data_IF_882867952084
#
_entry.id   IF_882867952084
#
_cell.length_a   1.000
_cell.length_b   1.000
_cell.length_c   1.000
_cell.angle_alpha   90.00
_cell.angle_beta   90.00
_cell.angle_gamma   90.00
#
_symmetry.space_group_name_H-M   'P 1'
#
loop_
_entity.id
_entity.type
_entity.pdbx_description
1 polymer ?
#
# COMPACT_ATOMS: atom_id res chain seq x y z
N UNK A 1 -47.85 -10.53 -27.83
CA UNK A 1 -47.77 -9.54 -26.44
C UNK A 1 -46.89 -9.77 -25.33
N UNK A 2 -46.09 -11.37 -25.20
CA UNK A 2 -45.22 -11.27 -24.44
C UNK A 2 -43.90 -11.15 -24.51
N UNK A 3 -43.19 -10.97 -25.52
CA UNK A 3 -41.74 -10.85 -26.24
C UNK A 3 -41.54 -9.16 -25.58
N UNK A 4 -42.22 -8.43 -25.83
CA UNK A 4 -42.20 -6.74 -25.37
C UNK A 4 -42.38 -7.00 -24.17
N UNK A 5 -42.43 -7.51 -23.16
CA UNK A 5 -42.12 -7.11 -21.80
C UNK A 5 -40.68 -7.84 -21.38
N UNK A 6 -39.94 -8.04 -21.97
CA UNK A 6 -38.50 -8.59 -21.55
C UNK A 6 -37.84 -7.32 -22.14
N UNK A 7 -38.18 -7.01 -23.64
CA UNK A 7 -36.95 -5.60 -23.56
C UNK A 7 -37.30 -4.69 -22.52
N UNK A 8 -38.06 -4.50 -21.91
CA UNK A 8 -38.07 -3.07 -20.96
C UNK A 8 -37.40 -3.83 -19.46
N UNK A 9 -37.44 -4.40 -19.38
CA UNK A 9 -36.93 -5.22 -18.02
C UNK A 9 -35.41 -4.79 -17.95
N UNK A 10 -35.09 -5.05 -18.99
CA UNK A 10 -33.06 -5.00 -19.11
C UNK A 10 -32.73 -3.20 -19.17
N UNK A 11 -33.46 -2.71 -19.58
CA UNK A 11 -33.39 -0.69 -19.88
C UNK A 11 -33.00 -0.14 -18.27
N UNK A 12 -33.69 -0.82 -17.76
CA UNK A 12 -33.88 -0.16 -16.41
C UNK A 12 -32.66 -0.35 -14.99
N UNK A 13 -32.31 -1.81 -15.34
CA UNK A 13 -30.83 -1.99 -14.72
C UNK A 13 -29.09 -1.20 -15.28
N UNK A 14 -29.04 -0.83 -15.83
CA UNK A 14 -28.31 0.01 -16.22
C UNK A 14 -27.59 1.64 -15.48
N UNK A 15 -28.37 2.02 -14.99
CA UNK A 15 -28.55 3.58 -14.33
C UNK A 15 -28.36 4.08 -13.26
N UNK A 16 -27.88 2.77 -12.58
CA UNK A 16 -27.36 3.05 -10.81
C UNK A 16 -25.78 3.32 -10.76
N UNK A 17 -24.98 3.50 -11.74
CA UNK A 17 -23.82 3.05 -11.14
C UNK A 17 -22.90 4.71 -11.36
N UNK A 18 -23.49 5.37 -11.08
CA UNK A 18 -22.93 6.92 -10.80
C UNK A 18 -22.54 7.24 -9.19
N UNK A 19 -20.88 6.18 -8.64
CA UNK A 19 -20.15 7.08 -7.82
C UNK A 19 -19.88 7.94 -7.62
N UNK A 20 -20.58 8.76 -6.62
CA UNK A 20 -19.71 10.56 -6.36
C UNK A 20 -17.83 10.24 -6.55
N UNK A 21 -17.42 11.09 -6.52
CA UNK A 21 -15.83 11.19 -6.48
C UNK A 21 -15.78 11.72 -4.92
N UNK A 22 -15.01 10.54 -4.38
CA UNK A 22 -14.60 10.82 -3.08
C UNK A 22 -13.66 11.89 -2.78
N UNK A 23 -13.75 12.48 -2.18
CA UNK A 23 -12.77 14.51 -2.17
C UNK A 23 -11.55 13.38 -1.56
N UNK A 24 -10.31 13.39 -2.03
CA UNK A 24 -9.34 13.57 -1.38
C UNK A 24 -9.32 14.39 -0.60
N UNK A 25 -8.41 14.32 0.95
CA UNK A 25 -8.60 15.35 1.78
C UNK A 25 -7.17 15.89 1.99
N UNK A 26 -7.11 17.28 1.68
CA UNK A 26 -5.63 17.09 1.59
C UNK A 26 -4.97 17.97 3.02
N UNK A 27 -3.88 16.50 3.11
CA UNK A 27 -3.19 16.42 4.53
C UNK A 27 -3.19 17.62 5.15
N UNK A 28 -3.58 18.55 5.82
CA UNK A 28 -2.90 19.48 6.47
C UNK A 28 -1.23 19.32 7.23
N UNK A 29 -0.48 20.73 7.09
CA UNK A 29 0.62 19.76 7.91
C UNK A 29 0.42 19.37 9.30
N UNK A 30 0.96 18.30 9.49
CA UNK A 30 1.32 17.65 10.67
C UNK A 30 2.29 18.28 11.42
N UNK A 31 1.87 19.97 12.60
CA UNK A 31 2.99 20.09 13.35
C UNK A 31 3.32 18.59 14.49
N UNK A 32 4.56 18.98 14.60
CA UNK A 32 4.83 17.57 15.75
C UNK A 32 4.26 17.83 17.19
N UNK A 33 3.63 16.68 17.99
CA UNK A 33 3.19 17.03 18.95
C UNK A 33 3.00 16.06 20.14
N UNK A 34 4.23 16.28 20.97
CA UNK A 34 4.32 15.06 22.41
C UNK A 34 3.02 15.11 22.84
N UNK A 35 2.38 14.41 23.27
CA UNK A 35 1.60 13.89 24.12
C UNK A 35 1.00 12.54 23.97
N UNK A 36 1.73 11.55 24.78
CA UNK A 36 0.84 10.52 25.40
C UNK A 36 -0.36 9.45 24.40
N UNK A 37 1.08 8.42 24.31
CA UNK A 37 0.38 6.92 24.14
C UNK A 37 -0.36 6.57 22.54
N UNK A 38 -0.39 7.80 21.54
CA UNK A 38 -0.56 6.39 20.42
C UNK A 38 1.13 6.55 19.92
N UNK A 39 1.95 5.18 19.67
CA UNK A 39 3.11 5.01 19.69
C UNK A 39 3.06 4.80 17.82
N UNK A 40 2.75 6.02 17.80
CA UNK A 40 3.45 6.04 15.62
C UNK A 40 4.49 5.61 15.88
N UNK A 41 4.82 4.59 15.09
CA UNK A 41 6.03 4.28 14.68
C UNK A 41 6.90 5.46 13.80
N UNK A 42 8.20 5.14 14.26
CA UNK A 42 8.98 6.14 13.61
C UNK A 42 8.68 5.48 11.90
N UNK A 43 9.59 6.94 10.75
CA UNK A 43 9.34 6.81 9.34
C UNK A 43 10.65 5.41 9.02
N UNK A 44 11.50 5.13 9.98
CA UNK A 44 12.36 4.22 9.93
C UNK A 44 11.99 2.93 10.44
N UNK A 45 11.17 2.98 11.45
CA UNK A 45 10.59 1.74 11.73
C UNK A 45 9.95 1.20 10.67
N UNK A 46 8.82 1.90 10.25
CA UNK A 46 7.99 1.71 9.38
C UNK A 46 8.58 0.85 7.82
N UNK A 47 9.74 1.87 7.59
CA UNK A 47 10.64 1.60 6.26
C UNK A 47 11.49 0.33 6.14
N UNK A 48 12.00 -0.54 7.76
CA UNK A 48 12.43 -1.61 8.38
C UNK A 48 11.77 -2.57 8.60
N UNK A 49 10.50 -2.50 9.01
CA UNK A 49 9.32 -3.46 8.56
C UNK A 49 8.68 -4.05 7.26
N UNK A 50 8.67 -2.61 6.58
CA UNK A 50 8.44 -3.09 5.20
C UNK A 50 9.45 -3.75 4.37
N UNK A 51 10.41 -3.64 4.38
CA UNK A 51 11.65 -4.06 3.70
C UNK A 51 11.81 -5.78 4.12
N UNK A 52 11.84 -5.56 5.51
CA UNK A 52 11.41 -6.72 5.73
C UNK A 52 10.04 -8.07 5.88
N UNK A 53 9.39 -7.44 4.94
CA UNK A 53 8.00 -8.27 4.72
C UNK A 53 7.34 -8.29 6.20
N UNK A 54 7.38 -7.48 7.04
CA UNK A 54 7.07 -7.71 8.99
C UNK A 54 6.00 -6.02 9.36
N UNK A 55 5.29 -5.56 7.93
CA UNK A 55 4.27 -4.84 8.33
C UNK A 55 3.13 -5.11 9.49
N UNK A 56 3.20 -6.13 9.70
CA UNK A 56 2.20 -7.19 10.45
C UNK A 56 2.65 -7.00 12.31
N UNK A 57 3.84 -6.59 12.57
CA UNK A 57 4.46 -6.29 13.73
C UNK A 57 4.60 -5.07 13.74
N UNK A 58 3.91 -3.41 13.65
CA UNK A 58 3.91 -2.47 13.42
C UNK A 58 2.63 -2.13 14.40
N UNK A 59 1.94 -1.07 14.91
CA UNK A 59 0.31 -0.82 15.52
C UNK A 59 -0.25 -1.14 14.69
N UNK A 60 -1.22 -1.56 15.07
CA UNK A 60 -2.63 -2.01 14.49
C UNK A 60 -3.16 -0.55 14.48
N UNK A 61 -3.93 0.34 13.10
CA UNK A 61 -4.63 1.25 13.27
C UNK A 61 -6.24 0.71 13.55
N UNK A 62 -6.74 -0.25 13.23
CA UNK A 62 -7.64 -0.86 12.33
C UNK A 62 -8.46 -1.78 13.46
N UNK A 63 -10.01 -1.27 14.50
CA UNK A 63 -10.65 -2.26 15.39
C UNK A 63 -11.08 -3.42 14.84
N UNK A 64 -11.52 -3.08 13.40
CA UNK A 64 -12.32 -4.55 12.63
C UNK A 64 -11.23 -5.65 11.93
N UNK A 65 -9.98 -5.13 12.13
CA UNK A 65 -9.02 -6.51 11.46
C UNK A 65 -8.31 -6.74 12.92
N UNK A 66 -8.40 -7.71 13.69
CA UNK A 66 -7.78 -8.24 14.83
C UNK A 66 -7.08 -9.04 14.05
N UNK A 67 -5.86 -9.59 15.31
CA UNK A 67 -4.67 -9.89 15.00
C UNK A 67 -4.75 -11.69 14.23
N UNK A 68 -5.52 -11.97 14.81
CA UNK A 68 -5.66 -13.46 14.09
C UNK A 68 -6.90 -13.56 12.81
N UNK A 69 -7.20 -12.40 12.77
CA UNK A 69 -8.18 -12.12 11.21
C UNK A 69 -7.09 -12.30 9.92
N UNK A 70 -8.32 -13.52 9.02
CA UNK A 70 -7.07 -13.72 7.63
C UNK A 70 -6.55 -13.22 6.89
N UNK A 71 -6.98 -11.71 7.29
CA UNK A 71 -6.52 -10.27 6.17
C UNK A 71 -5.62 -9.75 6.70
N UNK A 72 -5.32 -10.03 8.25
CA UNK A 72 -3.92 -8.94 8.77
C UNK A 72 -3.39 -8.46 8.37
N UNK A 73 -2.23 -9.27 7.64
CA UNK A 73 -0.94 -9.07 7.82
C UNK A 73 -1.24 -8.31 6.22
N UNK A 74 -2.06 -8.67 5.41
CA UNK A 74 -2.38 -8.02 4.18
C UNK A 74 -2.42 -6.77 4.09
N UNK A 75 -3.62 -6.44 4.81
CA UNK A 75 -4.54 -5.07 5.42
C UNK A 75 -3.07 -4.03 5.96
N UNK A 76 -2.69 -4.71 7.19
CA UNK A 76 -1.19 -3.84 8.03
C UNK A 76 0.00 -3.29 6.64
N UNK A 77 -0.25 -4.61 5.52
CA UNK A 77 0.89 -4.24 4.67
C UNK A 77 1.00 -3.05 3.62
N UNK A 78 -0.39 -3.22 3.29
CA UNK A 78 -0.97 -2.24 2.75
C UNK A 78 -1.41 -0.76 3.01
N UNK A 79 -1.41 -0.84 4.75
CA UNK A 79 -1.84 0.76 5.29
C UNK A 79 -0.01 1.03 5.48
N UNK A 80 0.71 0.43 5.22
CA UNK A 80 2.15 1.19 5.93
C UNK A 80 2.87 1.05 4.74
N UNK A 81 3.09 -0.08 3.96
CA UNK A 81 3.58 -0.03 2.76
C UNK A 81 3.06 -0.10 1.44
N UNK A 82 2.36 0.21 1.69
CA UNK A 82 1.44 0.49 -0.10
C UNK A 82 0.77 -0.88 -1.08
N UNK A 83 0.96 -0.19 -2.03
CA UNK A 83 0.96 -1.53 -3.08
C UNK A 83 2.24 -1.84 -3.26
N UNK A 84 2.74 -3.04 -2.69
CA UNK A 84 3.85 -4.42 -2.97
C UNK A 84 4.54 -3.91 -3.82
N UNK A 85 5.86 -3.66 -2.89
CA UNK A 85 7.70 -3.77 -3.39
C UNK A 85 7.90 -5.03 -3.46
N UNK A 86 7.59 -6.40 -3.65
CA UNK A 86 8.23 -7.23 -4.32
C UNK A 86 8.59 -7.17 -6.10
N UNK A 87 7.92 -6.11 -6.48
CA UNK A 87 9.11 -5.75 -8.05
C UNK A 87 10.00 -4.69 -7.56
N UNK A 88 10.61 -4.66 -6.33
CA UNK A 88 11.90 -4.68 -6.24
C UNK A 88 12.83 -5.83 -6.36
N UNK A 89 13.37 -5.75 -8.23
CA UNK A 89 14.13 -7.19 -7.97
C UNK A 89 14.94 -7.17 -7.68
N UNK A 90 15.37 -8.94 -7.29
CA UNK A 90 16.69 -8.91 -6.41
C UNK A 90 17.67 -8.14 -7.20
N UNK A 91 18.70 -7.37 -6.06
CA UNK A 91 19.52 -6.52 -6.95
C UNK A 91 20.15 -7.15 -7.23
N UNK A 92 20.55 -7.37 -9.10
CA UNK A 92 21.53 -7.45 -9.55
C UNK A 92 22.83 -7.37 -9.41
N UNK A 93 23.76 -8.24 -8.78
CA UNK A 93 25.00 -7.92 -8.84
C UNK A 93 25.79 -6.93 -9.68
N UNK A 94 26.18 -5.91 -9.57
CA UNK A 94 26.51 -5.16 -10.79
C UNK A 94 27.67 -5.86 -10.38
N UNK A 95 27.80 -6.12 -11.97
CA UNK A 95 29.26 -6.81 -12.31
C UNK A 95 30.23 -5.34 -12.02
N UNK A 96 30.15 -5.01 -11.07
CA UNK A 96 31.61 -3.69 -11.01
C UNK A 96 32.84 -4.17 -10.24
N UNK A 97 32.81 -5.39 -10.56
CA UNK A 97 34.32 -5.92 -10.62
C UNK A 97 35.62 -5.73 -11.67
N UNK A 98 35.44 -4.72 -12.61
CA UNK A 98 36.56 -4.97 -13.36
C UNK A 98 36.46 -3.37 -14.10
N UNK A 99 36.93 -2.26 -13.16
CA UNK A 99 37.49 -0.91 -13.09
C UNK A 99 38.47 -0.35 -12.26
N UNK A 100 39.46 -0.87 -11.70
CA UNK A 100 40.91 -0.28 -11.52
C UNK A 100 41.91 -1.04 -11.87
N UNK A 101 42.43 -1.96 -12.82
CA UNK A 101 44.10 -1.71 -13.71
C UNK A 101 44.15 -1.66 -14.79
N UNK A 102 44.18 -0.11 -15.38
CA UNK A 102 44.29 0.24 -16.88
C UNK A 102 44.98 1.53 -16.73
N UNK A 103 45.70 2.31 -15.84
CA UNK A 103 45.93 3.62 -15.85
C UNK A 103 47.40 3.29 -15.17
N UNK A 104 48.37 2.43 -16.02
CA UNK A 104 49.49 2.83 -15.62
C UNK A 104 50.58 1.81 -16.86
N UNK A 105 50.46 2.17 -17.94
CA UNK A 105 51.32 1.91 -19.20
C UNK A 105 51.60 3.19 -19.52
N UNK A 106 52.74 4.22 -19.31
CA UNK A 106 53.50 4.85 -19.64
C UNK A 106 54.66 4.67 -19.74
#
# INVERSE_FOLDING_TARGET
MLKIRIVAAFVLLVSACCSSPAKAQKLAPIKPSNSLVQVQPTREQILNACVQNRAETLPNPFTDVPPNHWAYKAVLTMYYCGAYREATAPAFPTSDSDNTNSRNLR
#
